data_IF_110946874200
#
_entry.id   IF_110946874200
#
_cell.length_a   1.000
_cell.length_b   1.000
_cell.length_c   1.000
_cell.angle_alpha   90.00
_cell.angle_beta   90.00
_cell.angle_gamma   90.00
#
_symmetry.space_group_name_H-M   'P 1'
#
loop_
_entity.id
_entity.type
_entity.pdbx_description
1 polymer ?
#
# COMPACT_ATOMS: atom_id res chain seq x y z
N UNK A 1 -35.47 34.79 -10.63
CA UNK A 1 -36.13 33.87 -9.91
C UNK A 1 -35.25 32.78 -11.17
N UNK A 2 -35.49 32.51 -12.46
CA UNK A 2 -35.26 31.31 -13.25
C UNK A 2 -33.59 31.20 -13.56
N UNK A 3 -32.70 32.37 -13.25
CA UNK A 3 -31.26 32.22 -13.80
C UNK A 3 -30.83 31.55 -12.14
N UNK A 4 -31.51 32.09 -11.03
CA UNK A 4 -30.79 31.42 -9.32
C UNK A 4 -30.62 29.71 -9.79
N UNK A 5 -31.78 29.20 -10.10
CA UNK A 5 -32.31 28.07 -10.26
C UNK A 5 -31.25 27.01 -11.27
N UNK A 6 -30.73 27.50 -12.29
CA UNK A 6 -30.07 27.44 -13.42
C UNK A 6 -28.58 27.31 -12.59
N UNK A 7 -27.83 28.15 -11.96
CA UNK A 7 -27.05 27.97 -11.31
C UNK A 7 -26.68 27.45 -10.24
N UNK A 8 -27.80 26.65 -9.54
CA UNK A 8 -27.95 25.87 -8.61
C UNK A 8 -27.97 24.59 -8.92
N UNK A 9 -28.41 24.29 -9.82
CA UNK A 9 -28.66 22.78 -11.11
C UNK A 9 -27.23 22.65 -11.50
N UNK A 10 -26.19 23.55 -12.57
CA UNK A 10 -24.70 22.74 -12.32
C UNK A 10 -24.06 22.96 -11.85
N UNK A 11 -24.04 23.58 -9.80
CA UNK A 11 -23.20 23.50 -8.80
C UNK A 11 -23.92 21.93 -8.61
N UNK A 12 -24.38 21.72 -8.41
CA UNK A 12 -25.22 20.32 -7.85
C UNK A 12 -25.02 18.93 -9.00
N UNK A 13 -24.78 19.64 -10.46
CA UNK A 13 -24.43 18.86 -11.48
C UNK A 13 -22.44 18.51 -11.28
N UNK A 14 -21.70 19.69 -11.26
CA UNK A 14 -20.48 19.57 -10.73
C UNK A 14 -20.25 18.97 -9.96
N UNK A 15 -20.45 18.57 -8.51
CA UNK A 15 -20.37 18.26 -6.95
C UNK A 15 -20.66 16.77 -7.44
N UNK A 16 -21.36 15.87 -8.28
CA UNK A 16 -21.62 14.68 -9.17
C UNK A 16 -20.48 14.18 -9.97
N UNK A 17 -19.77 15.22 -10.48
CA UNK A 17 -18.51 14.85 -11.34
C UNK A 17 -16.95 14.67 -10.69
N UNK A 18 -17.21 15.18 -9.12
CA UNK A 18 -15.85 14.84 -8.47
C UNK A 18 -16.21 13.20 -8.69
N UNK A 19 -14.86 13.10 -9.00
CA UNK A 19 -14.84 11.33 -9.23
C UNK A 19 -14.04 10.97 -7.84
N UNK A 20 -14.45 9.79 -7.65
CA UNK A 20 -14.20 9.47 -5.98
C UNK A 20 -12.73 8.76 -6.74
N UNK A 21 -11.70 9.40 -5.77
CA UNK A 21 -10.54 8.68 -5.53
C UNK A 21 -10.59 7.69 -4.50
N UNK A 22 -10.99 6.46 -5.07
CA UNK A 22 -11.28 5.19 -3.96
C UNK A 22 -9.74 5.03 -3.33
N UNK A 23 -9.33 5.53 -2.42
CA UNK A 23 -8.23 5.36 -1.67
C UNK A 23 -8.69 4.02 -0.91
N UNK A 24 -8.20 2.82 -1.24
CA UNK A 24 -8.70 2.11 0.23
C UNK A 24 -7.78 1.82 1.31
N UNK A 25 -8.25 1.88 2.19
CA UNK A 25 -7.75 1.76 3.90
C UNK A 25 -7.08 0.16 4.00
N UNK A 26 -5.67 0.21 3.85
CA UNK A 26 -4.75 -0.92 4.36
C UNK A 26 -5.00 -1.09 5.94
N UNK A 27 -5.81 -2.07 5.83
CA UNK A 27 -6.58 -2.53 7.25
C UNK A 27 -5.52 -3.63 8.07
N UNK A 28 -4.32 -3.72 7.65
CA UNK A 28 -3.02 -4.61 8.48
C UNK A 28 -1.63 -4.02 8.27
N UNK A 29 -1.97 -2.87 8.57
CA UNK A 29 -0.46 -2.32 8.19
C UNK A 29 -0.06 -2.22 9.36
N UNK A 30 -0.33 -2.48 10.87
CA UNK A 30 0.74 -3.18 11.92
C UNK A 30 0.91 -4.54 11.48
N UNK A 31 0.29 -5.31 10.96
CA UNK A 31 0.57 -6.69 10.96
C UNK A 31 1.70 -7.18 9.86
N UNK A 32 2.19 -8.18 10.35
CA UNK A 32 3.33 -9.44 9.70
C UNK A 32 3.28 -10.98 10.25
N UNK A 33 3.16 -11.56 8.64
CA UNK A 33 3.57 -13.12 8.66
C UNK A 33 4.71 -13.64 7.71
N UNK A 34 5.31 -14.29 9.37
CA UNK A 34 6.86 -14.96 9.05
C UNK A 34 6.34 -16.05 8.55
N UNK A 35 7.14 -16.81 8.21
CA UNK A 35 7.30 -18.22 8.27
C UNK A 35 8.40 -18.67 9.38
N UNK A 36 7.88 -20.07 9.85
CA UNK A 36 8.65 -20.33 11.36
C UNK A 36 9.18 -21.91 11.12
N UNK A 37 9.71 -22.64 11.61
CA UNK A 37 10.50 -24.25 11.35
C UNK A 37 9.39 -24.31 12.38
N UNK A 38 9.49 -24.10 13.33
CA UNK A 38 9.20 -24.74 14.59
C UNK A 38 8.62 -23.54 15.43
N UNK A 39 8.27 -24.00 16.89
CA UNK A 39 6.89 -22.89 17.57
C UNK A 39 8.40 -22.54 19.37
N UNK A 40 9.44 -22.80 18.94
CA UNK A 40 10.37 -22.69 19.80
C UNK A 40 10.55 -20.96 19.85
N UNK A 41 10.85 -20.74 21.41
CA UNK A 41 11.13 -19.08 21.55
C UNK A 41 12.36 -18.56 21.12
N UNK A 42 13.46 -18.85 20.54
CA UNK A 42 14.10 -18.22 19.69
C UNK A 42 14.09 -18.11 18.52
N UNK A 43 12.87 -19.38 17.83
CA UNK A 43 12.31 -18.58 16.32
C UNK A 43 11.09 -18.09 16.06
N UNK A 44 10.34 -18.08 17.40
CA UNK A 44 9.18 -16.45 17.61
C UNK A 44 9.94 -15.23 17.91
N UNK A 45 11.29 -15.24 18.89
CA UNK A 45 11.76 -13.99 18.74
C UNK A 45 12.90 -13.27 17.21
N UNK A 46 13.07 -14.26 16.65
CA UNK A 46 13.65 -14.04 15.16
C UNK A 46 12.83 -13.48 14.42
N UNK A 47 11.64 -14.06 14.68
CA UNK A 47 9.99 -13.90 13.68
C UNK A 47 9.43 -12.82 14.15
N UNK A 48 9.50 -12.07 15.50
CA UNK A 48 8.73 -10.82 15.63
C UNK A 48 9.65 -9.83 15.02
N UNK A 49 11.24 -9.87 15.09
CA UNK A 49 12.29 -9.11 14.75
C UNK A 49 11.71 -8.96 13.09
N UNK A 50 11.95 -9.96 12.24
CA UNK A 50 11.49 -9.85 11.09
C UNK A 50 10.24 -9.54 10.56
N UNK A 51 8.75 -9.13 11.30
CA UNK A 51 7.76 -9.00 11.19
C UNK A 51 7.62 -7.98 11.99
N UNK A 52 8.71 -6.80 12.70
CA UNK A 52 8.64 -5.47 12.99
C UNK A 52 9.50 -5.10 11.87
N UNK A 53 10.01 -5.55 11.45
CA UNK A 53 11.24 -5.18 10.26
C UNK A 53 10.32 -4.95 8.98
N UNK A 54 9.29 -5.86 8.50
CA UNK A 54 8.38 -5.51 7.76
C UNK A 54 6.94 -4.65 7.92
N UNK A 55 6.92 -4.30 9.07
CA UNK A 55 5.60 -3.34 9.64
C UNK A 55 6.46 -1.66 9.55
N UNK A 56 7.46 -1.96 10.34
CA UNK A 56 8.22 -0.39 9.44
C UNK A 56 8.07 -0.07 8.19
N UNK A 57 8.31 -0.95 7.50
CA UNK A 57 8.94 -0.68 6.20
C UNK A 57 7.45 0.07 5.23
N UNK A 58 6.41 -0.87 5.92
CA UNK A 58 5.19 -0.55 5.55
C UNK A 58 4.63 0.64 6.06
N UNK A 59 5.07 1.00 6.99
CA UNK A 59 4.52 2.23 8.19
C UNK A 59 5.09 3.71 7.40
N UNK A 60 6.49 3.42 7.13
CA UNK A 60 7.55 4.45 6.18
C UNK A 60 7.40 4.34 5.04
N UNK A 61 6.50 3.18 4.38
CA UNK A 61 7.46 3.14 2.89
C UNK A 61 8.72 2.91 2.45
N UNK A 62 9.94 3.01 3.10
CA UNK A 62 11.55 2.93 2.68
C UNK A 62 11.78 2.39 4.04
N UNK A 63 13.32 1.53 3.17
CA UNK A 63 13.66 0.55 4.19
C UNK A 63 15.26 1.51 4.48
N UNK A 64 15.39 2.54 4.29
CA UNK A 64 16.34 3.08 4.63
C UNK A 64 16.36 3.75 6.30
N UNK A 65 15.14 3.47 7.12
CA UNK A 65 15.12 3.97 8.85
C UNK A 65 15.75 2.35 9.24
N UNK A 66 15.44 1.62 8.39
CA UNK A 66 16.38 0.18 9.18
C UNK A 66 17.95 0.36 9.74
N UNK A 67 18.64 1.16 9.17
CA UNK A 67 19.47 1.91 9.37
C UNK A 67 19.68 2.41 10.53
N UNK A 68 18.58 3.18 11.05
CA UNK A 68 18.45 3.91 12.38
C UNK A 68 19.21 3.21 13.50
N UNK A 69 19.96 3.91 14.60
CA UNK A 69 19.95 3.44 16.16
C UNK A 69 18.89 2.72 16.57
N UNK A 70 17.39 3.94 16.68
CA UNK A 70 16.28 3.88 17.29
C UNK A 70 15.59 2.56 17.13
N UNK A 71 15.84 2.28 15.20
CA UNK A 71 15.22 0.92 14.46
C UNK A 71 15.97 -0.29 15.16
N UNK A 72 17.19 0.10 14.62
CA UNK A 72 18.11 -0.95 15.44
C UNK A 72 17.81 -2.00 17.03
N UNK A 73 17.69 -0.76 17.72
CA UNK A 73 17.38 -0.93 18.88
C UNK A 73 16.45 -1.48 19.36
N UNK A 74 14.95 -1.15 18.54
CA UNK A 74 13.53 -1.35 18.80
C UNK A 74 13.33 -3.17 18.40
N UNK A 75 14.05 -3.29 16.82
CA UNK A 75 13.95 -4.75 16.42
C UNK A 75 14.69 -5.54 17.36
N UNK A 76 15.93 -5.43 17.98
CA UNK A 76 16.40 -6.11 19.37
C UNK A 76 15.16 -6.88 20.32
N UNK A 77 14.50 -6.00 20.41
CA UNK A 77 13.67 -5.66 21.52
C UNK A 77 12.03 -6.09 21.06
N UNK A 78 11.85 -6.19 19.86
CA UNK A 78 10.89 -6.55 19.21
C UNK A 78 9.68 -7.57 19.90
N UNK A 79 9.81 -8.66 20.31
CA UNK A 79 8.66 -9.41 20.98
C UNK A 79 8.16 -8.44 21.82
N UNK A 80 8.67 -7.48 22.97
CA UNK A 80 8.18 -7.06 24.07
C UNK A 80 6.91 -6.18 23.58
N UNK A 81 6.98 -5.45 22.57
CA UNK A 81 6.00 -4.38 21.88
C UNK A 81 4.74 -5.52 20.81
N UNK A 82 4.55 -6.62 20.37
CA UNK A 82 4.10 -7.88 19.98
C UNK A 82 2.77 -7.40 21.35
N UNK A 83 1.69 -7.31 20.33
CA UNK A 83 0.24 -7.26 20.85
C UNK A 83 -0.62 -8.37 20.97
N UNK A 84 -0.55 -9.00 19.83
CA UNK A 84 -1.00 -10.88 19.33
C UNK A 84 -0.34 -11.49 18.49
N UNK A 85 -0.07 -12.93 18.74
CA UNK A 85 0.44 -13.10 17.49
C UNK A 85 -0.51 -14.54 16.94
N UNK A 86 -0.21 -15.25 16.14
CA UNK A 86 -1.38 -16.40 15.89
C UNK A 86 -0.42 -17.15 15.06
N UNK A 87 -0.29 -18.73 15.06
CA UNK A 87 0.05 -19.39 14.63
C UNK A 87 -0.75 -20.11 13.55
N UNK A 88 -0.57 -20.09 11.95
CA UNK A 88 -1.55 -21.07 11.28
C UNK A 88 -0.39 -22.16 10.79
N UNK A 89 -0.64 -23.44 10.88
CA UNK A 89 -0.31 -23.89 10.03
C UNK A 89 0.00 -24.20 8.54
N UNK A 90 0.85 -24.66 7.91
CA UNK A 90 1.45 -24.34 6.58
C UNK A 90 0.83 -26.00 6.15
N UNK A 91 0.35 -26.15 4.81
CA UNK A 91 0.35 -27.22 4.04
C UNK A 91 1.21 -28.15 3.69
N UNK A 92 2.28 -27.01 3.52
CA UNK A 92 3.81 -27.63 2.91
C UNK A 92 4.49 -28.04 4.17
N UNK A 93 5.11 -29.32 4.44
CA UNK A 93 5.57 -29.61 5.52
C UNK A 93 6.76 -29.05 5.89
N UNK A 94 7.49 -28.68 4.70
CA UNK A 94 8.67 -27.58 4.63
C UNK A 94 9.10 -26.73 5.56
N UNK A 95 7.81 -25.98 5.77
CA UNK A 95 7.93 -24.53 5.71
C UNK A 95 6.96 -24.74 7.45
N UNK A 96 6.83 -25.90 7.86
CA UNK A 96 5.99 -25.92 9.29
C UNK A 96 5.14 -25.04 10.07
N UNK A 97 5.11 -23.68 10.14
CA UNK A 97 4.23 -22.75 10.52
C UNK A 97 4.48 -21.38 9.71
N UNK A 98 3.42 -20.43 10.04
CA UNK A 98 3.52 -19.04 10.18
C UNK A 98 3.10 -18.52 10.93
N UNK A 99 3.65 -17.66 11.32
CA UNK A 99 3.02 -16.73 13.00
C UNK A 99 3.01 -15.30 11.96
N UNK A 100 1.39 -15.17 12.55
CA UNK A 100 1.17 -13.39 12.28
C UNK A 100 1.58 -12.64 13.63
N UNK A 101 2.10 -11.62 13.30
CA UNK A 101 2.65 -10.84 14.89
C UNK A 101 1.53 -9.33 14.46
N UNK A 102 0.87 -8.96 15.40
CA UNK A 102 -0.20 -7.66 15.56
C UNK A 102 0.69 -6.46 16.38
N UNK A 103 1.22 -5.64 15.99
CA UNK A 103 2.37 -4.50 16.71
C UNK A 103 1.15 -3.24 17.24
N UNK A 104 1.71 -2.61 18.26
CA UNK A 104 0.84 -1.47 18.86
C UNK A 104 0.62 -0.15 17.70
N UNK A 105 0.50 0.10 17.19
CA UNK A 105 0.14 1.05 15.95
C UNK A 105 0.93 2.68 16.59
N UNK A 106 0.54 3.03 17.45
CA UNK A 106 0.79 3.95 18.44
C UNK A 106 2.15 3.97 18.35
N UNK A 107 2.96 2.85 19.07
CA UNK A 107 4.61 2.33 19.42
C UNK A 107 5.47 2.54 17.86
N UNK A 108 4.58 1.57 17.11
CA UNK A 108 4.66 2.00 15.48
C UNK A 108 4.89 3.03 14.97
N UNK A 109 4.14 3.62 14.90
CA UNK A 109 4.30 5.14 14.54
C UNK A 109 5.30 6.01 15.19
N UNK A 110 5.26 6.03 16.38
CA UNK A 110 6.24 6.41 17.38
C UNK A 110 7.56 6.54 17.12
N UNK A 111 7.99 5.19 16.70
CA UNK A 111 9.18 4.28 16.34
C UNK A 111 9.66 5.63 14.98
N UNK A 112 8.94 5.59 13.99
CA UNK A 112 9.09 6.09 12.52
C UNK A 112 9.06 7.66 12.87
N UNK A 113 8.23 8.15 13.78
CA UNK A 113 8.76 9.66 13.95
C UNK A 113 10.24 9.94 14.83
N UNK A 114 10.07 9.26 15.65
CA UNK A 114 11.73 9.25 16.14
C UNK A 114 12.73 8.62 15.57
N UNK A 115 12.37 8.01 14.10
CA UNK A 115 14.17 8.08 13.15
C UNK A 115 13.98 9.28 12.48
N UNK A 116 12.61 10.21 12.38
CA UNK A 116 12.73 10.82 11.44
C UNK A 116 12.67 10.43 9.79
N UNK A 117 11.71 9.43 9.82
CA UNK A 117 11.21 8.42 8.36
C UNK A 117 10.23 9.22 8.33
N UNK A 118 9.90 9.46 7.22
CA UNK A 118 7.87 9.49 6.14
C UNK A 118 7.16 8.20 7.31
N UNK A 119 6.12 9.34 7.25
CA UNK A 119 4.89 8.29 8.16
C UNK A 119 4.31 8.57 6.68
N UNK A 120 3.83 6.75 5.98
CA UNK A 120 3.21 6.87 4.98
C UNK A 120 1.91 6.11 5.54
N UNK A 121 0.53 6.62 5.52
CA UNK A 121 -0.86 6.17 5.85
C UNK A 121 -1.30 5.22 5.08
N UNK A 122 -2.26 4.90 6.01
CA UNK A 122 -2.81 3.57 5.53
C UNK A 122 -4.35 4.00 4.22
N UNK A 123 -3.83 5.05 3.90
CA UNK A 123 -4.98 5.68 2.84
C UNK A 123 -3.95 5.50 1.72
N UNK A 124 -4.10 4.50 1.21
CA UNK A 124 -3.18 4.21 -0.52
C UNK A 124 -4.04 3.90 -2.05
N UNK A 125 -3.60 4.29 -3.07
CA UNK A 125 -3.95 4.35 -4.08
C UNK A 125 -4.51 2.44 -4.51
N UNK A 126 -5.56 1.92 -5.17
CA UNK A 126 -5.47 0.46 -5.51
C UNK A 126 -5.04 0.69 -6.82
N UNK A 127 -4.10 -0.50 -6.82
CA UNK A 127 -3.19 -0.78 -7.85
C UNK A 127 -3.48 -1.83 -8.42
N UNK A 128 -3.78 -1.80 -10.09
CA UNK A 128 -4.10 -2.76 -11.06
C UNK A 128 -2.94 -3.41 -11.41
N UNK A 129 -2.66 -4.74 -10.85
CA UNK A 129 -1.95 -5.05 -11.93
C UNK A 129 -1.88 -6.24 -12.91
N UNK A 130 -0.85 -6.07 -14.08
CA UNK A 130 -1.17 -7.15 -15.15
C UNK A 130 0.03 -7.94 -15.41
N UNK A 131 0.36 -9.02 -15.12
CA UNK A 131 1.30 -9.88 -15.32
C UNK A 131 1.67 -10.71 -16.11
N UNK A 132 2.35 -11.08 -16.93
CA UNK A 132 3.11 -12.28 -17.96
C UNK A 132 3.74 -12.76 -17.71
N UNK A 133 4.02 -14.36 -17.30
CA UNK A 133 5.12 -15.01 -17.34
C UNK A 133 5.26 -16.15 -18.29
N UNK A 134 6.41 -15.97 -18.52
CA UNK A 134 6.51 -17.30 -19.95
C UNK A 134 7.42 -18.47 -19.22
N UNK A 135 6.94 -19.45 -19.37
CA UNK A 135 7.44 -21.14 -19.17
C UNK A 135 7.44 -22.11 -20.17
N UNK A 136 7.53 -23.63 -19.81
CA UNK A 136 8.08 -24.77 -20.71
C UNK A 136 6.43 -24.57 -21.73
N UNK A 137 5.57 -24.27 -20.51
CA UNK A 137 4.20 -24.28 -21.12
C UNK A 137 3.54 -22.96 -22.23
N UNK A 138 4.32 -21.77 -22.16
CA UNK A 138 4.56 -20.99 -22.74
C UNK A 138 4.29 -19.46 -22.34
N UNK A 139 3.38 -18.66 -22.86
CA UNK A 139 2.90 -17.30 -22.32
C UNK A 139 1.96 -17.03 -21.86
N UNK A 140 1.47 -17.24 -20.21
CA UNK A 140 0.67 -16.45 -19.57
C UNK A 140 0.04 -15.37 -18.76
N UNK A 141 -1.16 -15.00 -18.67
CA UNK A 141 -1.15 -13.81 -17.30
C UNK A 141 -1.02 -14.72 -16.21
N UNK A 142 -0.86 -13.53 -14.97
CA UNK A 142 -1.06 -14.27 -13.99
C UNK A 142 -2.10 -13.97 -13.57
N UNK A 143 -3.00 -15.17 -13.67
CA UNK A 143 -4.21 -14.66 -12.81
C UNK A 143 -4.61 -15.61 -11.65
N UNK A 144 -6.02 -15.12 -10.94
CA UNK A 144 -6.26 -16.38 -9.56
C UNK A 144 -6.91 -17.64 -10.00
N UNK A 145 -7.63 -18.19 -11.45
CA UNK A 145 -8.16 -19.00 -11.53
C UNK A 145 -7.41 -20.17 -12.36
N UNK A 146 -6.48 -19.77 -13.26
CA UNK A 146 -5.69 -20.76 -13.94
C UNK A 146 -4.43 -20.71 -13.34
N UNK A 147 -3.86 -20.12 -12.92
CA UNK A 147 -2.30 -19.42 -12.13
C UNK A 147 -2.55 -19.04 -10.64
N UNK A 148 -3.25 -20.05 -9.50
CA UNK A 148 -3.53 -19.65 -8.62
C UNK A 148 -2.18 -19.08 -7.52
N UNK A 149 -1.32 -20.00 -7.34
CA UNK A 149 -0.27 -20.29 -6.66
C UNK A 149 0.72 -18.90 -7.21
N UNK A 150 0.84 -18.42 -8.17
CA UNK A 150 1.63 -16.98 -8.98
C UNK A 150 0.72 -16.11 -8.66
N UNK A 151 -0.45 -16.10 -8.80
CA UNK A 151 -1.04 -14.95 -8.36
C UNK A 151 -1.50 -14.38 -6.52
N UNK A 152 -1.44 -15.71 -5.73
CA UNK A 152 -0.89 -15.59 -4.57
C UNK A 152 0.30 -15.26 -4.18
N UNK A 153 1.39 -15.58 -4.95
CA UNK A 153 2.78 -14.56 -4.54
C UNK A 153 2.75 -13.33 -5.09
N UNK A 154 1.80 -13.01 -5.71
CA UNK A 154 1.67 -11.21 -6.23
C UNK A 154 1.02 -10.58 -5.08
N UNK A 155 -0.22 -10.75 -4.75
CA UNK A 155 -0.91 -10.49 -3.52
C UNK A 155 0.12 -10.58 -2.64
N UNK A 156 0.78 -11.13 -1.96
CA UNK A 156 1.32 -11.35 -0.78
C UNK A 156 2.72 -10.57 -0.87
N UNK A 157 3.11 -10.21 -2.06
CA UNK A 157 4.10 -9.49 -2.27
C UNK A 157 3.92 -8.12 -1.97
N UNK A 158 2.72 -7.58 -2.48
CA UNK A 158 2.02 -6.33 -1.96
C UNK A 158 1.76 -6.09 -1.29
N UNK A 159 1.19 -6.87 -0.75
CA UNK A 159 0.48 -7.33 0.85
C UNK A 159 1.83 -7.02 2.51
N UNK A 160 3.10 -7.36 1.33
CA UNK A 160 4.07 -7.27 2.40
C UNK A 160 4.78 -5.78 2.68
N UNK A 161 4.59 -5.00 1.39
CA UNK A 161 4.53 -3.58 1.41
C UNK A 161 3.58 -2.67 1.76
N UNK A 162 2.28 -3.72 1.79
CA UNK A 162 1.05 -3.00 2.83
C UNK A 162 0.85 -1.60 0.98
N UNK A 163 0.50 -2.14 0.05
CA UNK A 163 0.08 -1.42 -1.12
C UNK A 163 -1.00 -2.71 -1.61
N UNK A 164 -2.53 -1.94 -1.74
CA UNK A 164 -3.50 -2.45 -1.94
C UNK A 164 -3.59 -3.08 -3.67
N UNK A 165 -3.99 -4.08 -3.20
CA UNK A 165 -3.61 -4.38 -5.29
C UNK A 165 -4.96 -5.36 -5.72
N UNK A 166 -5.47 -5.08 -6.99
CA UNK A 166 -6.09 -5.71 -7.54
C UNK A 166 -5.58 -6.54 -8.87
N UNK A 167 -6.04 -7.86 -9.26
CA UNK A 167 -6.14 -8.46 -9.91
C UNK A 167 -7.08 -8.51 -11.41
N UNK A 168 -6.49 -8.22 -12.51
CA UNK A 168 -7.58 -8.44 -13.70
C UNK A 168 -8.77 -9.69 -13.42
N UNK A 169 -9.93 -9.42 -13.76
CA UNK A 169 -10.38 -10.42 -13.74
C UNK A 169 -10.56 -11.62 -14.93
N UNK A 170 -9.79 -11.16 -15.96
CA UNK A 170 -9.80 -12.21 -17.07
C UNK A 170 -10.72 -12.80 -17.81
N UNK A 171 -11.88 -11.70 -17.83
CA UNK A 171 -12.89 -12.32 -18.88
C UNK A 171 -12.86 -12.22 -19.89
N UNK A 172 -13.87 -12.01 -20.72
CA UNK A 172 -14.28 -11.37 -22.61
C UNK A 172 -13.68 -10.39 -22.56
N UNK A 173 -14.18 -9.76 -22.21
CA UNK A 173 -13.83 -8.35 -22.14
C UNK A 173 -12.44 -7.71 -21.60
N UNK A 174 -11.65 -8.26 -20.75
CA UNK A 174 -10.51 -7.94 -20.76
C UNK A 174 -9.53 -8.71 -21.78
N UNK A 175 -9.67 -10.03 -21.98
CA UNK A 175 -9.20 -10.68 -23.20
C UNK A 175 -9.32 -9.61 -24.76
N UNK A 176 -10.22 -9.55 -24.71
CA UNK A 176 -10.80 -8.55 -25.72
C UNK A 176 -10.04 -7.09 -26.20
N UNK A 177 -9.68 -6.76 -24.27
CA UNK A 177 -9.64 -5.21 -24.52
C UNK A 177 -7.61 -5.54 -24.53
N UNK A 178 -7.06 -6.45 -24.15
CA UNK A 178 -5.48 -6.78 -23.83
C UNK A 178 -5.03 -7.93 -24.48
N UNK A 179 -4.53 -8.19 -25.38
CA UNK A 179 -3.86 -9.69 -25.94
C UNK A 179 -2.65 -9.70 -25.46
N UNK A 180 -2.38 -10.96 -24.96
CA UNK A 180 -1.37 -11.66 -24.18
C UNK A 180 -0.06 -10.67 -24.94
N UNK A 181 -0.15 -11.12 -26.49
CA UNK A 181 1.36 -10.11 -27.10
C UNK A 181 1.55 -8.40 -27.01
N UNK A 182 0.51 -8.08 -26.43
CA UNK A 182 0.24 -6.49 -26.04
C UNK A 182 0.88 -6.55 -24.60
N UNK A 183 0.15 -7.50 -23.90
CA UNK A 183 0.91 -7.49 -22.62
C UNK A 183 2.42 -7.50 -22.55
N UNK A 184 2.94 -8.43 -23.10
CA UNK A 184 4.40 -8.83 -23.15
C UNK A 184 5.20 -7.50 -23.47
N UNK A 185 4.48 -7.38 -24.42
CA UNK A 185 5.19 -5.80 -25.50
C UNK A 185 5.29 -4.85 -24.22
N UNK A 186 4.43 -4.77 -23.08
CA UNK A 186 4.32 -3.64 -22.23
C UNK A 186 3.78 -2.67 -22.91
N UNK A 187 2.63 -2.80 -24.13
CA UNK A 187 2.28 -1.50 -24.65
C UNK A 187 1.22 -0.41 -23.78
N UNK A 188 1.60 0.24 -23.74
CA UNK A 188 1.23 1.32 -22.13
C UNK A 188 0.11 2.06 -22.96
N UNK A 189 -0.59 2.00 -24.20
CA UNK A 189 -1.29 2.46 -24.49
C UNK A 189 -2.52 1.15 -24.50
N UNK A 190 -2.56 0.09 -24.73
CA UNK A 190 -2.98 -1.48 -24.83
C UNK A 190 -3.81 -1.15 -23.07
N UNK A 191 -2.40 -1.47 -22.39
CA UNK A 191 -2.41 -1.67 -20.82
C UNK A 191 -3.63 -0.93 -20.22
N UNK A 192 -3.29 0.76 -20.74
CA UNK A 192 -3.90 1.97 -20.38
C UNK A 192 -5.56 1.79 -20.30
N UNK A 193 -5.43 1.44 -22.18
CA UNK A 193 -7.22 0.96 -22.30
C UNK A 193 -7.93 -0.04 -21.86
N UNK A 194 -7.38 -1.12 -21.44
CA UNK A 194 -8.04 -2.00 -20.95
C UNK A 194 -8.31 -2.44 -19.28
N UNK A 195 -7.30 -1.21 -18.71
CA UNK A 195 -7.30 -1.04 -17.25
C UNK A 195 -8.69 0.23 -17.00
N UNK A 196 -8.81 0.68 -17.51
CA UNK A 196 -9.99 2.06 -17.71
C UNK A 196 -10.99 1.29 -17.39
N UNK A 197 -11.70 0.26 -17.67
CA UNK A 197 -12.89 -0.61 -17.11
C UNK A 197 -12.84 -0.80 -15.23
N UNK A 198 -11.22 -0.53 -14.87
CA UNK A 198 -10.88 -0.91 -13.18
C UNK A 198 -11.09 0.57 -12.65
N UNK A 199 -11.09 1.50 -12.95
CA UNK A 199 -10.99 2.68 -12.51
C UNK A 199 -10.01 2.88 -11.38
N UNK A 200 -8.53 2.07 -11.82
CA UNK A 200 -7.74 1.93 -11.16
C UNK A 200 -6.78 3.43 -11.82
N UNK A 201 -6.45 4.22 -10.45
CA UNK A 201 -5.25 5.41 -10.85
C UNK A 201 -3.88 4.99 -11.11
N UNK A 202 -3.47 3.89 -10.64
CA UNK A 202 -2.06 3.71 -10.62
C UNK A 202 -2.42 1.69 -11.15
N UNK A 203 -1.33 1.69 -12.20
CA UNK A 203 -1.28 0.54 -13.04
C UNK A 203 0.41 -0.29 -12.91
N UNK A 204 0.18 -0.89 -12.76
CA UNK A 204 1.56 -2.03 -12.95
C UNK A 204 1.42 -2.95 -13.93
N UNK A 205 2.61 -3.09 -14.37
CA UNK A 205 2.39 -4.14 -15.59
C UNK A 205 4.06 -4.86 -15.82
N UNK A 206 4.32 -6.12 -15.80
CA UNK A 206 5.10 -6.98 -15.92
C UNK A 206 5.40 -8.30 -16.47
N UNK A 207 6.69 -8.03 -16.76
CA UNK A 207 6.72 -9.97 -17.70
C UNK A 207 7.97 -10.39 -17.61
N UNK A 208 7.69 -11.69 -17.47
CA UNK A 208 8.91 -12.53 -16.64
C UNK A 208 9.72 -13.73 -17.95
N UNK A 209 10.52 -13.94 -18.35
CA UNK A 209 11.21 -15.03 -19.32
C UNK A 209 12.40 -16.06 -18.57
N UNK A 210 12.60 -17.17 -19.03
CA UNK A 210 13.26 -17.86 -18.71
C UNK A 210 14.42 -17.58 -19.45
N UNK A 211 15.84 -16.93 -19.27
CA UNK A 211 16.95 -16.63 -19.89
C UNK A 211 17.67 -18.09 -19.64
N UNK A 212 17.40 -19.00 -19.30
CA UNK A 212 18.62 -20.34 -19.00
C UNK A 212 19.31 -20.19 -17.73
N UNK A 213 19.99 -21.11 -17.49
CA UNK A 213 21.11 -21.30 -16.42
C UNK A 213 20.34 -20.93 -14.84
N UNK A 214 18.99 -20.84 -14.60
CA UNK A 214 18.55 -20.98 -13.44
C UNK A 214 18.15 -19.28 -12.96
N UNK A 215 18.01 -18.71 -14.54
CA UNK A 215 17.95 -17.61 -14.42
C UNK A 215 17.31 -16.90 -15.08
N UNK A 216 16.00 -16.03 -14.65
CA UNK A 216 14.90 -15.17 -15.49
C UNK A 216 14.81 -13.71 -15.60
N UNK A 217 14.99 -13.26 -16.69
CA UNK A 217 14.72 -11.78 -16.91
C UNK A 217 13.54 -11.32 -16.77
N UNK A 218 13.35 -9.94 -16.70
CA UNK A 218 11.85 -9.27 -16.76
C UNK A 218 11.86 -7.65 -16.81
N UNK A 219 10.72 -7.28 -17.05
CA UNK A 219 10.48 -5.89 -17.03
C UNK A 219 9.42 -5.54 -16.22
N UNK A 220 9.33 -4.74 -15.80
CA UNK A 220 8.20 -3.93 -14.84
C UNK A 220 8.39 -2.22 -15.65
N UNK A 221 6.54 -2.21 -15.97
CA UNK A 221 6.42 -0.84 -15.72
C UNK A 221 5.11 -0.61 -15.26
N UNK A 222 5.73 0.86 -14.62
CA UNK A 222 4.63 1.49 -13.30
C UNK A 222 3.71 2.68 -13.58
N UNK A 223 2.64 2.88 -14.04
CA UNK A 223 1.71 4.06 -14.28
C UNK A 223 1.08 4.37 -13.67
N UNK A 224 1.26 6.05 -13.48
CA UNK A 224 0.70 6.35 -12.51
C UNK A 224 0.40 8.04 -13.02
N UNK A 225 -0.73 8.65 -12.26
CA UNK A 225 -1.06 9.69 -12.77
C UNK A 225 -0.34 11.02 -14.03
N UNK A 226 1.23 11.08 -13.43
CA UNK A 226 1.44 12.25 -14.16
C UNK A 226 3.43 11.54 -14.52
N UNK A 227 3.06 9.99 -14.63
CA UNK A 227 4.09 9.82 -14.85
C UNK A 227 4.02 8.04 -15.22
N UNK A 228 5.44 7.95 -15.61
CA UNK A 228 5.41 5.98 -16.15
C UNK A 228 7.29 6.36 -15.50
N UNK A 229 7.35 4.71 -14.48
CA UNK A 229 9.04 4.13 -14.28
C UNK A 229 8.93 2.87 -15.30
N UNK A 230 9.90 2.57 -15.98
CA UNK A 230 10.41 0.73 -16.58
C UNK A 230 11.57 1.10 -15.04
N UNK A 231 11.32 -0.49 -15.44
CA UNK A 231 12.60 -1.19 -14.75
C UNK A 231 12.79 -2.98 -15.30
N UNK A 232 14.28 -2.98 -15.52
CA UNK A 232 14.41 -4.00 -16.16
C UNK A 232 15.26 -4.98 -15.08
N UNK A 233 14.86 -6.29 -15.06
CA UNK A 233 15.48 -6.84 -13.76
C UNK A 233 16.04 -8.24 -14.15
N UNK A 234 17.36 -9.28 -13.64
CA UNK A 234 17.75 -10.51 -13.59
C UNK A 234 17.26 -11.18 -12.31
N UNK A 235 16.68 -12.04 -12.13
CA UNK A 235 16.15 -12.84 -11.09
C UNK A 235 16.56 -13.95 -11.01
N UNK A 236 16.53 -14.98 -9.77
CA UNK A 236 16.50 -16.38 -9.96
C UNK A 236 15.04 -17.12 -9.53
N UNK A 237 13.89 -16.72 -9.45
CA UNK A 237 12.67 -17.13 -9.43
C UNK A 237 12.06 -15.95 -9.24
N UNK A 238 10.52 -16.56 -9.66
CA UNK A 238 9.13 -15.70 -10.07
C UNK A 238 9.07 -14.61 -8.55
N UNK A 239 9.25 -15.46 -7.34
CA UNK A 239 9.13 -14.44 -5.90
C UNK A 239 9.84 -13.05 -5.84
N UNK A 240 11.63 -13.16 -6.50
CA UNK A 240 12.56 -12.54 -6.66
C UNK A 240 11.53 -11.34 -7.89
N UNK A 241 11.00 -11.63 -8.60
CA UNK A 241 10.54 -11.03 -9.92
C UNK A 241 9.40 -10.19 -9.12
N UNK A 242 8.93 -10.52 -8.77
CA UNK A 242 7.21 -10.26 -7.92
C UNK A 242 8.02 -9.50 -6.75
N UNK A 243 8.86 -9.76 -5.50
CA UNK A 243 8.90 -8.43 -4.81
C UNK A 243 9.91 -7.33 -5.60
N UNK A 244 10.49 -7.46 -6.58
CA UNK A 244 11.01 -6.03 -7.24
C UNK A 244 9.91 -5.63 -8.23
N UNK A 245 9.53 -5.87 -8.54
CA UNK A 245 8.61 -4.99 -8.89
C UNK A 245 7.26 -4.39 -7.97
N UNK A 246 6.76 -5.23 -7.12
CA UNK A 246 6.23 -4.34 -6.10
C UNK A 246 6.76 -2.99 -4.88
N UNK A 247 8.48 -3.64 -4.85
CA UNK A 247 9.41 -2.30 -4.56
C UNK A 247 9.12 -1.10 -5.45
N UNK A 248 9.24 -1.18 -6.67
CA UNK A 248 9.19 0.02 -7.91
C UNK A 248 7.76 0.45 -7.07
N UNK A 249 7.17 0.29 -7.02
CA UNK A 249 5.32 0.54 -6.71
C UNK A 249 5.35 1.62 -5.56
N UNK A 250 5.94 0.49 -4.82
CA UNK A 250 5.71 0.97 -3.38
C UNK A 250 6.94 2.54 -3.11
N UNK A 251 7.59 2.07 -3.75
CA UNK A 251 8.78 3.02 -3.66
C UNK A 251 8.55 4.23 -3.90
N UNK A 252 7.60 4.41 -5.04
CA UNK A 252 7.40 5.44 -6.35
C UNK A 252 6.10 6.17 -5.46
N UNK A 253 4.77 5.34 -4.76
CA UNK A 253 3.94 5.44 -4.07
C UNK A 253 4.30 5.96 -2.85
N UNK A 254 5.16 5.63 -1.98
CA UNK A 254 5.53 6.27 -0.89
C UNK A 254 6.54 7.22 -1.29
N UNK A 255 7.15 7.65 -2.25
CA UNK A 255 7.66 9.08 -2.79
C UNK A 255 7.00 10.11 -2.39
N UNK A 256 5.55 9.82 -3.28
CA UNK A 256 4.45 11.12 -3.70
C UNK A 256 3.43 11.07 -2.25
N UNK A 257 3.05 10.26 -1.53
CA UNK A 257 2.34 10.11 -0.47
C UNK A 257 2.54 9.74 0.98
N UNK A 258 3.83 9.62 1.17
CA UNK A 258 4.36 9.65 2.48
C UNK A 258 4.80 11.01 3.01
N UNK A 259 4.60 11.14 4.56
CA UNK A 259 4.78 12.49 4.72
C UNK A 259 5.97 12.52 5.69
N UNK A 260 7.01 13.41 5.25
CA UNK A 260 7.61 13.63 6.43
C UNK A 260 7.74 14.32 7.58
N UNK A 261 8.10 14.52 8.75
CA UNK A 261 8.07 14.70 9.77
C UNK A 261 8.57 16.29 9.71
N UNK A 262 8.11 17.04 10.14
CA UNK A 262 7.97 18.65 10.69
C UNK A 262 8.45 18.41 11.96
N UNK A 263 9.76 19.10 11.64
CA UNK A 263 10.44 19.61 13.13
C UNK A 263 10.43 21.08 13.14
N UNK A 264 9.76 21.42 13.96
CA UNK A 264 9.84 22.76 14.68
C UNK A 264 8.23 23.19 14.73
N UNK A 265 8.14 24.40 15.44
CA UNK A 265 6.86 25.64 15.57
C UNK A 265 6.55 25.60 14.23
N UNK A 266 6.59 25.62 13.14
CA UNK A 266 6.35 25.37 11.59
C UNK A 266 5.51 24.63 11.48
N UNK A 267 4.97 23.02 11.66
CA UNK A 267 4.37 22.42 12.04
C UNK A 267 2.68 22.58 12.52
N UNK A 268 2.13 23.91 13.33
CA UNK A 268 1.20 24.03 13.20
C UNK A 268 0.25 24.18 12.29
N UNK A 269 -0.88 23.33 12.02
CA UNK A 269 -1.71 23.38 10.61
C UNK A 269 -3.01 24.20 11.85
N UNK A 270 -3.27 25.27 10.67
CA UNK A 270 -4.61 25.72 11.38
C UNK A 270 -5.37 25.57 10.67
N UNK A 271 -7.04 25.39 10.69
CA UNK A 271 -7.83 25.03 10.53
C UNK A 271 -9.27 25.67 11.12
N UNK A 272 -10.12 26.21 9.88
CA UNK A 272 -11.56 26.69 10.46
C UNK A 272 -12.80 26.13 10.14
N UNK A 273 -13.43 25.94 10.92
CA UNK A 273 -14.77 25.08 10.70
C UNK A 273 -15.90 26.06 10.62
N UNK A 274 -16.95 26.30 10.00
CA UNK A 274 -17.59 27.28 9.79
C UNK A 274 -19.07 26.29 9.49
N UNK A 275 -20.04 26.55 10.49
CA UNK A 275 -21.42 25.86 10.77
C UNK A 275 -21.82 25.30 11.96
N UNK A 276 -20.94 25.24 12.64
CA UNK A 276 -20.72 24.58 14.43
C UNK A 276 -21.46 25.36 15.30
N UNK A 277 -22.53 24.55 15.59
CA UNK A 277 -23.89 25.25 16.22
C UNK A 277 -24.09 24.05 17.83
N UNK A 278 -23.45 23.36 17.75
CA UNK A 278 -23.80 22.49 18.75
C UNK A 278 -22.55 21.64 19.32
N UNK A 279 -22.52 21.85 20.31
CA UNK A 279 -21.28 21.02 21.16
C UNK A 279 -21.13 19.81 20.85
N UNK A 280 -22.55 18.61 20.37
CA UNK A 280 -22.09 17.33 19.54
C UNK A 280 -21.38 17.83 18.19
N UNK A 281 -21.49 18.40 17.27
CA UNK A 281 -20.96 18.39 15.88
C UNK A 281 -19.61 18.92 16.05
N UNK A 282 -19.35 19.65 17.39
CA UNK A 282 -17.87 20.43 17.61
C UNK A 282 -17.29 19.02 17.95
N UNK A 283 -17.81 18.14 19.15
CA UNK A 283 -16.77 17.22 19.77
C UNK A 283 -16.87 15.76 18.38
N UNK A 284 -17.72 15.88 17.62
CA UNK A 284 -17.47 15.03 16.53
C UNK A 284 -16.76 15.34 15.65
N UNK A 285 -16.56 16.41 15.10
CA UNK A 285 -15.19 17.45 14.27
C UNK A 285 -13.64 16.77 14.93
N UNK A 286 -13.67 17.22 16.73
CA UNK A 286 -12.32 16.93 16.89
C UNK A 286 -12.41 15.49 17.19
N UNK A 287 -13.21 14.46 17.69
CA UNK A 287 -12.71 12.88 17.67
C UNK A 287 -12.36 12.94 15.92
N UNK A 288 -12.87 13.45 15.15
CA UNK A 288 -12.66 12.90 13.82
C UNK A 288 -10.85 13.73 13.21
N UNK A 289 -10.65 14.58 13.77
CA UNK A 289 -9.44 15.14 13.62
C UNK A 289 -8.51 14.57 14.62
N UNK A 290 -8.82 13.76 15.86
CA UNK A 290 -7.72 12.99 16.41
C UNK A 290 -7.54 11.82 16.13
N UNK A 291 -8.54 11.81 14.93
CA UNK A 291 -8.33 10.09 14.47
C UNK A 291 -7.62 9.41 12.94
N UNK A 292 -6.86 10.89 12.52
CA UNK A 292 -6.29 11.06 11.82
C UNK A 292 -4.99 10.87 12.26
N UNK A 293 -4.36 9.97 11.26
CA UNK A 293 -3.12 9.42 11.81
C UNK A 293 -1.80 10.03 11.51
N UNK A 294 -1.80 11.54 11.13
CA UNK A 294 -0.90 12.29 11.39
C UNK A 294 -0.93 13.67 12.17
N UNK A 295 -2.43 13.47 13.17
CA UNK A 295 -2.39 14.21 14.11
C UNK A 295 -2.30 14.08 15.14
N UNK A 296 -1.05 14.71 15.58
CA UNK A 296 -1.05 13.88 17.53
C UNK A 296 -1.89 15.34 18.27
N UNK A 297 -2.12 16.50 17.69
CA UNK A 297 -3.09 16.96 19.01
C UNK A 297 -3.99 17.59 18.09
N UNK A 298 -5.35 18.35 18.93
CA UNK A 298 -6.09 19.08 18.33
C UNK A 298 -6.59 20.19 19.18
N UNK A 299 -5.81 21.30 19.07
CA UNK A 299 -6.02 22.84 20.26
C UNK A 299 -6.67 23.54 19.62
N UNK A 300 -8.16 23.55 20.35
CA UNK A 300 -8.58 24.89 20.02
C UNK A 300 -8.05 26.43 19.84
N UNK A 301 -7.73 27.13 19.04
CA UNK A 301 -7.21 28.61 19.21
C UNK A 301 -8.52 29.90 19.39
N UNK A 302 -9.93 29.52 18.82
CA UNK A 302 -10.87 30.54 18.84
C UNK A 302 -12.10 29.82 18.34
N UNK A 303 -12.91 30.44 18.98
CA UNK A 303 -14.46 30.44 18.60
C UNK A 303 -15.22 31.57 18.87
N UNK A 304 -15.85 31.74 17.27
CA UNK A 304 -16.40 32.94 17.11
C UNK A 304 -17.85 32.77 15.95
N UNK A 305 -18.87 32.43 17.22
CA UNK A 305 -20.50 32.52 16.78
C UNK A 305 -20.58 30.83 16.39
N UNK A 306 -20.79 30.57 14.92
CA UNK A 306 -20.34 29.20 14.37
C UNK A 306 -19.14 29.04 13.63
N UNK A 307 -18.04 29.55 14.26
CA UNK A 307 -16.73 29.46 13.25
C UNK A 307 -15.87 28.98 14.80
N UNK A 308 -15.51 27.41 14.29
CA UNK A 308 -14.18 27.34 15.36
C UNK A 308 -12.77 26.91 14.49
N UNK A 309 -11.97 27.52 14.95
CA UNK A 309 -10.88 27.62 14.40
C UNK A 309 -9.75 26.87 15.64
N UNK A 310 -9.36 25.35 14.91
CA UNK A 310 -8.22 24.79 15.60
C UNK A 310 -6.92 24.30 14.99
#
# INVERSE_FOLDING_TARGET
MKATRIALTYGLLALLLAGNAWAEMVRDLHSASVPVANQGSKALTAAASQALTEVLVKVSGSRLLLANPVIVKALSDSRAHVQQYVYTRNELPEVGFSVRFEFDGEYVTDLVRQSGAPLWTASRPLVLAWVVVEDEQGRHFVDRDNWPDEAQELIEAFSRRGVPVQLPVFDLEDMAALSLNDAWRLNAAAIQAASARYNAQDIVAGRLANVGEGKSAGDWSYFYQDGRVNRSVTVDNLASFMRDGVNIVASEMAARYAVAPTTGEDGDMHMSVIGVFTYAEYAAIVSWLENLELVEEVIIKEIQGDRVRF
#
